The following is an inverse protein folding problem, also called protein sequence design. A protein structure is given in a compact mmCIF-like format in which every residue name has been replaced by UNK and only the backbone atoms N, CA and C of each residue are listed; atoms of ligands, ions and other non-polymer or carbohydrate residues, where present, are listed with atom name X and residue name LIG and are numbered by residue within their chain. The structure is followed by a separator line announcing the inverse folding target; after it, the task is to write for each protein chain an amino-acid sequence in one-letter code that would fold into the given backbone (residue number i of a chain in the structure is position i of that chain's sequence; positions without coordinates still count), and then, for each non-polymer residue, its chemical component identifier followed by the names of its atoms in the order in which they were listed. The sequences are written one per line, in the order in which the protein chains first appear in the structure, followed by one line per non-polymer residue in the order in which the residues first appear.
data_IF_366425045805
#
_entry.id   IF_366425045805
#
_cell.length_a   1.000
_cell.length_b   1.000
_cell.length_c   1.000
_cell.angle_alpha   90.00
_cell.angle_beta   90.00
_cell.angle_gamma   90.00
#
_symmetry.space_group_name_H-M   'P 1'
#
loop_
_entity.id
_entity.type
_entity.pdbx_description
1 polymer ?
#
# COMPACT_ATOMS: atom_id res chain seq x y z
N UNK A 1 -4.64 15.81 -10.00
CA UNK A 1 -3.27 15.75 -9.56
C UNK A 1 -3.56 15.22 -8.62
N UNK A 2 -2.42 14.41 -8.51
CA UNK A 2 -1.81 13.82 -6.41
C UNK A 2 -0.42 14.43 -6.51
N UNK A 3 -0.80 14.85 -5.17
CA UNK A 3 0.53 15.63 -4.44
C UNK A 3 1.02 14.32 -3.44
N UNK A 4 2.21 14.64 -2.92
CA UNK A 4 2.57 13.64 -1.30
C UNK A 4 3.19 14.87 -0.37
N UNK A 5 2.83 14.86 1.20
CA UNK A 5 3.43 15.74 1.74
C UNK A 5 3.80 14.69 3.37
N UNK A 6 4.59 14.48 3.67
CA UNK A 6 5.02 14.19 4.82
C UNK A 6 6.21 13.31 4.54
N UNK A 7 6.79 12.50 5.79
CA UNK A 7 7.86 11.69 5.05
C UNK A 7 7.80 9.99 5.61
N UNK A 8 7.35 9.48 5.08
CA UNK A 8 7.28 7.81 5.10
C UNK A 8 8.52 7.07 6.00
N UNK A 9 7.92 6.59 7.18
CA UNK A 9 8.97 5.46 7.72
C UNK A 9 8.36 4.85 8.85
N UNK A 10 9.29 4.09 9.21
CA UNK A 10 8.93 2.79 10.28
C UNK A 10 8.88 3.95 11.48
N UNK A 11 7.06 4.20 11.93
CA UNK A 11 6.94 4.71 13.83
C UNK A 11 7.67 3.62 14.76
N UNK A 12 7.62 2.32 14.63
CA UNK A 12 8.52 1.89 15.76
C UNK A 12 10.01 2.07 15.82
N UNK A 13 10.48 2.13 14.93
CA UNK A 13 12.19 2.78 14.67
C UNK A 13 12.22 4.21 14.84
N UNK A 14 11.45 4.95 13.88
CA UNK A 14 11.62 6.37 13.87
C UNK A 14 12.52 5.95 12.67
N UNK A 15 12.92 5.05 12.16
CA UNK A 15 13.63 5.30 10.85
C UNK A 15 13.17 5.93 9.57
N UNK A 16 13.16 7.14 8.76
CA UNK A 16 12.78 7.82 7.92
C UNK A 16 12.90 6.57 6.43
N UNK A 17 12.00 6.83 5.80
CA UNK A 17 12.23 5.98 4.60
C UNK A 17 12.81 7.02 3.51
N UNK A 18 13.94 6.01 2.63
CA UNK A 18 14.56 6.84 1.65
C UNK A 18 14.16 6.01 0.35
N UNK A 19 13.49 6.52 -0.37
CA UNK A 19 13.03 6.11 -1.77
C UNK A 19 13.53 7.29 -2.66
N UNK A 20 14.22 6.39 -3.96
CA UNK A 20 15.06 6.63 -5.06
C UNK A 20 16.16 7.60 -4.35
N UNK A 21 16.51 8.06 -3.60
CA UNK A 21 17.79 8.76 -3.24
C UNK A 21 17.08 10.07 -2.71
N UNK A 22 15.66 9.64 -2.19
CA UNK A 22 14.76 11.10 -1.44
C UNK A 22 14.05 10.97 -0.17
N UNK A 23 14.30 11.41 0.65
CA UNK A 23 13.57 11.20 2.04
C UNK A 23 14.20 11.69 3.04
N UNK A 24 14.15 11.02 4.31
CA UNK A 24 14.76 11.96 5.65
C UNK A 24 16.24 10.89 5.76
N UNK A 25 17.30 11.23 6.70
CA UNK A 25 17.97 11.01 6.84
C UNK A 25 18.09 11.29 8.33
N UNK A 26 18.35 9.56 8.84
CA UNK A 26 18.47 9.16 10.53
C UNK A 26 17.15 8.89 10.90
N UNK A 27 16.92 9.11 12.67
CA UNK A 27 15.43 8.91 13.24
C UNK A 27 15.04 9.94 13.75
N UNK A 28 13.92 10.02 12.70
CA UNK A 28 12.83 11.15 13.38
C UNK A 28 12.06 11.34 14.47
N UNK A 29 11.79 11.75 15.34
CA UNK A 29 10.27 11.45 15.99
C UNK A 29 8.81 11.40 14.96
N UNK A 30 8.02 10.31 16.03
CA UNK A 30 6.93 10.34 15.84
C UNK A 30 6.01 11.12 14.72
N UNK A 31 6.12 12.62 15.47
CA UNK A 31 5.26 13.84 15.07
C UNK A 31 5.75 14.18 13.39
N UNK A 32 7.27 13.85 13.34
CA UNK A 32 7.87 13.76 12.18
C UNK A 32 7.85 13.17 10.96
N UNK A 33 7.08 12.17 11.58
CA UNK A 33 6.94 10.89 10.32
C UNK A 33 5.53 10.54 9.99
N UNK A 34 4.68 11.94 10.81
CA UNK A 34 3.25 12.00 10.20
C UNK A 34 2.97 12.98 9.21
N UNK A 35 2.24 13.31 8.54
CA UNK A 35 2.20 14.63 7.82
C UNK A 35 1.49 15.61 8.73
N UNK A 36 1.43 16.88 9.02
CA UNK A 36 0.82 18.06 9.81
C UNK A 36 -0.24 18.07 9.32
N UNK A 37 -1.51 18.30 9.69
CA UNK A 37 -2.75 18.68 9.38
C UNK A 37 -2.61 20.20 8.70
N UNK A 38 -2.10 20.77 9.61
CA UNK A 38 -2.08 22.69 9.04
C UNK A 38 -1.26 22.81 7.34
N UNK A 39 -0.04 22.23 7.83
CA UNK A 39 1.02 21.93 6.52
C UNK A 39 0.22 21.40 5.26
N UNK A 40 -0.49 19.90 5.47
CA UNK A 40 -1.81 19.77 4.47
C UNK A 40 -2.42 20.22 3.98
N UNK A 41 -3.24 21.66 4.87
CA UNK A 41 -4.34 22.31 3.74
C UNK A 41 -3.65 23.62 3.19
N UNK A 42 -2.15 23.98 4.05
CA UNK A 42 -1.72 25.06 2.90
C UNK A 42 -1.16 24.43 1.78
N UNK A 43 -0.75 23.04 1.86
CA UNK A 43 0.04 22.54 0.81
C UNK A 43 -1.15 22.53 -0.27
N UNK A 44 -2.39 21.60 -0.12
CA UNK A 44 -3.56 21.85 -1.23
C UNK A 44 -4.63 23.24 -1.55
N UNK A 45 -3.90 24.22 -0.76
CA UNK A 45 -4.76 25.10 -1.00
C UNK A 45 -3.80 26.21 -1.92
N UNK A 46 -2.18 26.05 -2.21
CA UNK A 46 -1.41 26.12 -2.68
C UNK A 46 -0.93 25.92 -3.93
N UNK A 47 -1.31 24.45 -4.07
CA UNK A 47 -0.67 23.87 -5.45
C UNK A 47 -1.98 23.07 -6.33
N UNK A 48 -3.41 23.35 -5.13
CA UNK A 48 -4.53 23.10 -5.90
C UNK A 48 -4.75 21.44 -6.32
N UNK A 49 -4.05 20.70 -6.02
CA UNK A 49 -3.88 18.93 -5.91
C UNK A 49 -5.14 18.56 -6.12
N UNK A 50 -5.60 17.45 -6.65
CA UNK A 50 -6.87 16.54 -6.18
C UNK A 50 -6.76 16.03 -5.46
N UNK A 51 -5.62 15.13 -5.32
CA UNK A 51 -5.63 14.14 -4.20
C UNK A 51 -4.17 14.52 -3.48
N UNK A 52 -4.39 13.93 -2.38
CA UNK A 52 -3.13 14.21 -1.14
C UNK A 52 -2.57 13.28 -0.97
N UNK A 53 -1.29 13.01 -0.71
CA UNK A 53 -1.08 11.32 -0.43
C UNK A 53 -0.06 11.42 1.29
N UNK A 54 -0.15 10.97 2.11
CA UNK A 54 -0.28 11.80 3.82
C UNK A 54 0.70 10.23 4.00
N UNK A 55 1.93 10.64 4.97
CA UNK A 55 2.82 10.15 5.95
C UNK A 55 1.73 9.82 7.06
N UNK A 56 1.27 8.39 7.56
CA UNK A 56 0.59 8.14 8.57
C UNK A 56 1.02 7.19 9.43
N UNK A 57 2.23 6.55 9.13
CA UNK A 57 2.92 5.23 9.57
C UNK A 57 3.33 4.24 8.85
N UNK A 58 2.95 4.40 7.57
CA UNK A 58 3.25 3.24 6.42
C UNK A 58 4.56 3.43 6.02
N UNK A 59 5.43 2.52 5.40
CA UNK A 59 6.58 2.43 4.58
C UNK A 59 6.94 1.68 3.26
N UNK A 60 7.57 1.62 2.17
CA UNK A 60 7.35 1.18 1.17
C UNK A 60 8.00 -0.20 1.69
N UNK A 61 8.01 -1.08 0.57
CA UNK A 61 8.74 -2.65 0.33
C UNK A 61 8.04 -3.20 1.13
N UNK A 62 9.09 -5.25 1.23
CA UNK A 62 8.04 -6.09 2.03
C UNK A 62 8.46 -5.83 3.15
N UNK A 63 9.68 -5.42 3.73
CA UNK A 63 10.58 -5.56 5.36
C UNK A 63 9.53 -4.29 6.40
N UNK A 64 8.34 -4.15 6.43
CA UNK A 64 7.47 -2.88 7.38
C UNK A 64 7.65 -3.31 8.67
N UNK A 65 7.41 -4.86 9.20
CA UNK A 65 7.30 -4.97 10.40
C UNK A 65 7.81 -6.28 10.87
N UNK A 66 8.83 -6.16 11.93
CA UNK A 66 9.36 -7.58 11.94
C UNK A 66 8.70 -8.77 13.16
N UNK A 67 7.84 -8.30 13.86
CA UNK A 67 6.72 -8.71 14.16
C UNK A 67 5.05 -8.48 13.71
N UNK A 68 4.01 -9.19 14.03
CA UNK A 68 3.16 -9.09 13.60
C UNK A 68 2.46 -7.93 14.50
N UNK A 69 1.78 -7.07 13.69
CA UNK A 69 1.46 -5.82 14.64
C UNK A 69 0.01 -6.31 15.16
N UNK A 70 0.20 -5.65 16.65
CA UNK A 70 -0.87 -5.69 17.80
C UNK A 70 -1.51 -4.40 17.94
N UNK A 71 -2.48 -4.21 17.84
CA UNK A 71 -3.30 -2.81 17.75
C UNK A 71 -3.28 -2.00 16.90
N UNK A 72 -3.08 -0.87 16.75
CA UNK A 72 -3.34 0.37 16.24
C UNK A 72 -1.87 0.45 15.30
N UNK A 73 -1.73 0.14 14.27
CA UNK A 73 -0.36 0.24 13.32
C UNK A 73 -0.86 2.04 11.99
N UNK A 74 -1.46 2.40 11.97
CA UNK A 74 -2.05 4.20 11.33
C UNK A 74 -2.29 4.64 12.14
N UNK A 75 -2.17 5.82 12.09
CA UNK A 75 -2.16 7.02 12.83
C UNK A 75 -3.75 7.51 12.57
N UNK A 76 -4.89 6.88 12.65
CA UNK A 76 -6.33 6.97 12.60
C UNK A 76 -6.30 8.82 12.56
N UNK A 77 -6.38 9.07 14.22
CA UNK A 77 -6.44 10.05 14.52
C UNK A 77 -6.08 11.49 13.68
N UNK A 78 -5.01 11.18 12.72
CA UNK A 78 -4.45 12.16 12.15
C UNK A 78 -4.71 12.25 10.99
N UNK A 79 -5.36 11.16 10.52
CA UNK A 79 -6.02 10.86 8.79
C UNK A 79 -7.24 11.73 9.33
N UNK A 80 -8.27 11.69 10.07
CA UNK A 80 -8.84 12.25 10.40
C UNK A 80 -9.07 13.95 11.06
N UNK A 81 -8.28 14.25 11.72
CA UNK A 81 -7.69 15.70 11.81
C UNK A 81 -7.24 16.19 10.46
N UNK A 82 -6.89 15.83 9.82
CA UNK A 82 -6.43 16.13 7.90
C UNK A 82 -7.56 15.99 7.53
N UNK A 83 -8.31 15.07 7.38
CA UNK A 83 -9.50 15.19 6.62
C UNK A 83 -10.77 16.27 6.87
N UNK A 84 -10.85 16.31 8.09
CA UNK A 84 -11.75 17.78 8.81
C UNK A 84 -10.87 18.68 7.80
N UNK A 85 -9.88 19.05 7.71
CA UNK A 85 -9.41 20.36 7.18
C UNK A 85 -9.37 20.25 5.74
N UNK A 86 -9.24 19.25 4.97
CA UNK A 86 -9.58 18.41 3.36
C UNK A 86 -10.67 17.80 3.52
N UNK A 87 -11.98 18.26 3.42
CA UNK A 87 -13.29 17.54 3.08
C UNK A 87 -12.97 16.94 1.85
N UNK A 88 -12.81 17.69 0.82
CA UNK A 88 -12.64 17.61 -0.40
C UNK A 88 -11.71 16.87 -1.07
N UNK A 89 -10.57 16.93 -0.86
CA UNK A 89 -9.38 16.62 -1.07
C UNK A 89 -9.37 15.00 -0.66
N UNK A 90 -9.46 14.13 -1.61
CA UNK A 90 -8.57 12.88 -1.52
C UNK A 90 -7.57 12.60 -1.21
N UNK A 91 -7.61 11.32 -0.19
CA UNK A 91 -6.23 11.42 1.13
C UNK A 91 -5.64 10.08 0.25
N UNK A 92 -4.63 9.78 0.32
CA UNK A 92 -4.08 8.57 -0.45
C UNK A 92 -3.15 8.04 0.60
N UNK A 93 -2.94 6.49 0.55
CA UNK A 93 -2.13 6.09 1.53
C UNK A 93 -0.77 5.31 0.27
N UNK A 94 0.21 5.57 0.72
CA UNK A 94 1.39 5.02 -0.12
C UNK A 94 1.83 3.82 1.08
N UNK A 95 2.40 2.56 1.00
CA UNK A 95 3.26 1.83 1.31
C UNK A 95 2.42 0.84 2.35
N UNK A 96 0.90 0.69 1.46
CA UNK A 96 0.03 0.36 2.59
C UNK A 96 -0.50 -1.70 2.21
N UNK A 97 0.82 -2.37 1.67
CA UNK A 97 0.23 -3.76 1.23
C UNK A 97 0.35 -4.28 2.40
N UNK A 98 -0.15 -5.35 2.87
CA UNK A 98 -0.50 -6.74 4.00
C UNK A 98 0.46 -7.16 4.10
N UNK A 99 1.42 -7.38 3.03
CA UNK A 99 1.90 -8.73 2.95
C UNK A 99 1.94 -10.30 3.57
N UNK A 100 0.79 -10.81 2.68
CA UNK A 100 0.21 -11.79 3.29
C UNK A 100 1.57 -12.92 3.73
N UNK A 101 1.15 -13.72 4.23
CA UNK A 101 1.97 -14.66 4.34
C UNK A 101 2.07 -16.13 3.86
N UNK A 102 0.96 -16.03 3.67
CA UNK A 102 0.72 -17.45 2.32
C UNK A 102 1.33 -16.63 1.22
N UNK A 103 1.70 -15.70 0.90
CA UNK A 103 2.83 -15.65 -0.54
C UNK A 103 3.75 -15.76 -0.24
N UNK A 104 4.72 -15.09 1.16
CA UNK A 104 6.25 -15.27 1.45
C UNK A 104 6.07 -16.97 1.77
N UNK A 105 4.88 -18.24 2.45
CA UNK A 105 5.45 -19.40 2.43
C UNK A 105 5.19 -19.99 0.98
N UNK A 106 4.39 -19.28 -0.17
CA UNK A 106 4.71 -20.15 -1.23
C UNK A 106 6.55 -19.94 -2.26
N UNK A 107 6.36 -18.31 -1.78
CA UNK A 107 7.85 -17.76 -2.31
C UNK A 107 8.97 -18.70 -2.06
N UNK A 108 8.69 -18.85 -0.74
CA UNK A 108 9.72 -19.78 0.59
C UNK A 108 10.03 -21.30 -0.27
N UNK A 109 8.39 -21.56 -0.26
CA UNK A 109 8.40 -23.36 -0.92
C UNK A 109 8.74 -23.60 -1.94
N UNK A 110 9.41 -22.37 -2.68
CA UNK A 110 9.47 -22.76 -4.46
C UNK A 110 11.11 -21.93 -4.42
N UNK A 111 12.14 -22.06 -3.64
CA UNK A 111 13.46 -21.75 -3.45
C UNK A 111 13.28 -20.44 -3.23
N UNK A 112 12.88 -19.36 -2.63
CA UNK A 112 12.85 -18.64 -2.09
C UNK A 112 13.38 -18.27 -0.74
N UNK A 113 13.79 -17.14 -0.22
CA UNK A 113 14.78 -16.76 1.04
C UNK A 113 14.51 -15.48 1.78
N UNK A 114 12.57 -15.59 1.65
CA UNK A 114 12.38 -13.94 2.35
C UNK A 114 12.76 -14.11 3.66
N UNK A 115 12.80 -13.66 4.75
CA UNK A 115 12.73 -13.14 5.98
C UNK A 115 11.28 -12.88 6.21
N UNK A 116 10.74 -13.73 7.49
CA UNK A 116 9.22 -13.29 7.66
C UNK A 116 9.28 -11.74 8.26
N UNK A 117 7.62 -11.15 7.78
CA UNK A 117 8.41 -10.07 7.73
C UNK A 117 6.19 -10.00 7.63
N UNK A 118 5.66 -8.61 8.09
CA UNK A 118 4.35 -8.29 8.10
C UNK A 118 4.44 -6.83 8.07
N UNK A 119 3.17 -6.87 6.92
CA UNK A 119 2.68 -5.37 6.34
C UNK A 119 1.61 -5.23 6.89
N UNK A 120 1.01 -3.84 6.34
CA UNK A 120 -0.29 -3.18 7.13
C UNK A 120 -1.73 -3.88 7.32
N UNK A 121 -1.90 -4.63 7.90
CA UNK A 121 -3.26 -5.43 8.53
C UNK A 121 -4.46 -4.51 7.30
N UNK A 122 -5.05 -5.49 6.73
CA UNK A 122 -6.35 -5.08 6.37
C UNK A 122 -7.32 -4.11 6.59
N UNK A 123 -7.52 -4.96 7.81
CA UNK A 123 -8.71 -3.99 9.20
C UNK A 123 -8.51 -2.58 9.28
N UNK A 124 -6.90 -2.68 9.74
CA UNK A 124 -6.11 -1.08 9.49
C UNK A 124 -6.57 0.01 8.47
N UNK A 125 -6.48 -0.77 7.21
CA UNK A 125 -6.90 -0.32 5.53
C UNK A 125 -8.23 0.12 5.76
N UNK A 126 -9.14 -0.29 5.93
CA UNK A 126 -10.44 -0.22 6.10
C UNK A 126 -10.98 0.40 7.07
N UNK A 127 -10.42 0.81 8.22
CA UNK A 127 -10.45 1.74 9.35
C UNK A 127 -9.48 3.34 8.41
N UNK A 128 -9.31 3.11 7.83
CA UNK A 128 -8.53 4.80 7.53
C UNK A 128 -9.50 4.75 6.18
N UNK A 129 -10.06 3.99 5.44
CA UNK A 129 -11.06 4.20 4.29
C UNK A 129 -12.45 4.85 5.48
N UNK A 130 -12.34 4.36 5.76
CA UNK A 130 -13.92 5.51 7.00
C UNK A 130 -13.19 6.61 7.68
N UNK A 131 -12.21 7.13 7.91
CA UNK A 131 -11.80 8.26 8.23
C UNK A 131 -11.28 9.44 7.05
N UNK A 132 -11.67 9.04 5.99
CA UNK A 132 -11.30 9.76 4.65
C UNK A 132 -10.60 9.29 3.00
N UNK A 133 -9.67 8.29 3.80
CA UNK A 133 -8.83 7.74 2.72
C UNK A 133 -9.48 6.95 1.00
N UNK A 134 -9.09 7.65 0.37
CA UNK A 134 -9.90 7.26 -0.84
C UNK A 134 -9.19 6.51 -2.11
N UNK A 135 -8.08 6.44 -1.49
CA UNK A 135 -7.02 5.39 -2.59
C UNK A 135 -5.62 5.05 -1.83
N UNK A 136 -5.37 3.67 -2.01
CA UNK A 136 -4.59 2.69 -1.17
C UNK A 136 -3.87 2.27 -2.55
N UNK A 137 -2.24 2.21 -1.87
CA UNK A 137 -1.32 2.01 -3.19
C UNK A 137 -1.21 0.45 -2.49
N UNK A 138 -0.68 -0.45 -3.73
CA UNK A 138 -0.82 -2.06 -3.12
C UNK A 138 -0.04 -2.61 -4.32
N UNK A 139 1.44 -2.29 -3.72
CA UNK A 139 2.53 -3.04 -4.86
C UNK A 139 2.80 -4.26 -4.80
N UNK A 140 3.93 -4.07 -3.43
CA UNK A 140 4.59 -5.40 -2.98
C UNK A 140 3.30 -6.62 -2.72
N UNK A 141 2.44 -6.96 -2.33
CA UNK A 141 1.62 -8.17 -2.32
C UNK A 141 1.30 -8.34 -3.95
N UNK A 142 1.29 -7.68 -5.21
CA UNK A 142 1.24 -7.98 -6.03
C UNK A 142 2.47 -8.61 -6.91
N UNK A 143 3.99 -8.32 -6.36
CA UNK A 143 4.80 -8.63 -6.76
C UNK A 143 5.51 -9.95 -6.03
N UNK A 144 4.74 -10.16 -5.08
CA UNK A 144 4.98 -11.27 -4.38
C UNK A 144 4.01 -12.42 -5.39
N UNK A 145 2.83 -12.07 -5.31
CA UNK A 145 2.04 -13.26 -5.87
C UNK A 145 2.29 -13.62 -7.24
N UNK A 146 2.93 -12.37 -7.86
CA UNK A 146 3.52 -12.89 -9.78
C UNK A 146 5.06 -14.01 -9.53
N UNK A 147 6.42 -13.80 -8.54
CA UNK A 147 7.37 -14.16 -7.76
C UNK A 147 6.93 -15.58 -7.16
N UNK A 148 5.76 -15.90 -6.55
CA UNK A 148 5.76 -16.95 -6.25
C UNK A 148 4.84 -18.03 -7.29
N UNK A 149 3.96 -17.50 -7.94
CA UNK A 149 3.80 -18.33 -8.72
C UNK A 149 4.59 -18.68 -10.24
N UNK A 150 5.94 -17.65 -10.12
CA UNK A 150 7.04 -17.92 -11.39
C UNK A 150 7.86 -19.17 -10.81
N UNK A 151 8.62 -18.64 -9.58
CA UNK A 151 8.86 -19.67 -8.54
C UNK A 151 8.25 -21.22 -8.92
N UNK A 152 7.05 -21.31 -8.59
CA UNK A 152 5.98 -22.62 -8.77
C UNK A 152 6.26 -23.60 -9.66
N UNK A 153 6.25 -22.77 -11.10
CA UNK A 153 6.27 -23.09 -12.11
C UNK A 153 7.53 -23.74 -12.66
N UNK A 154 9.12 -22.74 -12.23
CA UNK A 154 10.18 -22.93 -12.44
C UNK A 154 10.39 -24.44 -11.69
N UNK A 155 10.05 -24.31 -10.51
CA UNK A 155 10.47 -25.35 -9.90
C UNK A 155 9.58 -26.40 -9.85
N UNK A 156 8.66 -26.84 -10.47
CA UNK A 156 7.64 -28.13 -10.82
C UNK A 156 7.29 -28.67 -12.44
N UNK A 157 8.58 -27.66 -12.97
CA UNK A 157 8.17 -28.05 -14.04
C UNK A 157 9.56 -27.72 -14.67
N UNK A 158 10.48 -28.07 -14.23
CA UNK A 158 12.45 -27.14 -14.76
C UNK A 158 12.48 -27.20 -16.31
N UNK A 159 11.59 -27.53 -17.20
CA UNK A 159 12.19 -28.26 -18.43
C UNK A 159 11.09 -26.94 -19.59
N UNK A 160 10.32 -25.67 -18.28
CA UNK A 160 10.05 -24.85 -19.18
C UNK A 160 10.60 -23.88 -19.02
N UNK A 161 10.49 -23.33 -20.55
CA UNK A 161 11.66 -21.87 -20.82
C UNK A 161 11.08 -20.73 -21.36
N UNK A 162 9.84 -21.00 -22.26
CA UNK A 162 8.72 -20.31 -22.71
C UNK A 162 8.30 -19.10 -21.45
N UNK A 163 8.83 -18.00 -21.69
CA UNK A 163 8.28 -16.46 -20.23
C UNK A 163 6.57 -17.00 -20.52
N UNK A 164 5.77 -17.24 -21.55
CA UNK A 164 4.09 -17.63 -21.35
C UNK A 164 3.63 -18.41 -20.80
N UNK A 165 4.79 -19.67 -20.20
CA UNK A 165 4.20 -20.66 -19.49
C UNK A 165 4.55 -20.01 -17.71
N UNK A 166 5.37 -18.95 -17.30
CA UNK A 166 5.07 -18.80 -16.50
C UNK A 166 4.57 -17.15 -15.57
N UNK A 167 4.80 -16.44 -16.58
CA UNK A 167 4.37 -15.05 -16.83
C UNK A 167 2.70 -15.47 -16.60
N UNK A 168 2.19 -16.15 -17.47
CA UNK A 168 0.59 -16.65 -17.52
C UNK A 168 -0.05 -17.15 -16.24
N UNK A 169 0.74 -17.79 -15.30
CA UNK A 169 -0.03 -18.07 -14.13
C UNK A 169 0.33 -16.71 -13.17
N UNK A 170 1.23 -15.90 -13.04
CA UNK A 170 2.17 -14.65 -12.55
C UNK A 170 0.92 -13.57 -13.03
N UNK A 171 0.69 -13.70 -13.80
CA UNK A 171 -0.45 -12.22 -14.39
C UNK A 171 -2.27 -13.07 -13.46
N UNK A 172 -2.62 -14.45 -13.92
CA UNK A 172 -3.31 -15.11 -12.74
C UNK A 172 -3.66 -14.54 -11.60
N UNK A 173 -2.01 -14.97 -10.81
CA UNK A 173 -1.98 -14.77 -9.09
C UNK A 173 -2.13 -13.35 -8.69
N UNK A 174 -1.39 -12.44 -9.50
CA UNK A 174 -1.59 -10.93 -9.53
C UNK A 174 -2.97 -10.76 -9.64
N UNK A 175 -3.79 -10.73 -10.08
CA UNK A 175 -5.14 -10.92 -11.10
C UNK A 175 -6.05 -11.09 -9.44
N UNK A 176 -5.75 -12.42 -8.58
CA UNK A 176 -6.59 -12.66 -7.64
C UNK A 176 -6.39 -11.59 -6.43
N UNK A 177 -4.83 -11.31 -6.30
CA UNK A 177 -4.54 -9.77 -5.59
C UNK A 177 -5.34 -8.89 -5.50
N UNK A 178 -5.65 -8.33 -6.93
CA UNK A 178 -5.96 -7.52 -6.90
C UNK A 178 -7.70 -7.39 -6.96
N UNK A 179 -8.12 -8.12 -6.77
CA UNK A 179 -9.74 -8.64 -6.88
C UNK A 179 -10.06 -8.99 -5.67
N UNK A 180 -8.93 -9.59 -4.62
CA UNK A 180 -9.36 -9.28 -2.95
C UNK A 180 -9.80 -8.64 -2.73
N UNK A 181 -8.32 -7.42 -2.93
CA UNK A 181 -7.89 -5.81 -2.20
C UNK A 181 -9.21 -5.24 -2.84
N UNK A 182 -10.16 -5.05 -3.95
CA UNK A 182 -11.41 -4.49 -4.62
C UNK A 182 -12.55 -4.69 -3.70
N UNK A 183 -12.67 -6.11 -3.20
CA UNK A 183 -13.50 -7.03 -2.07
C UNK A 183 -13.54 -6.40 -1.16
N UNK A 184 -11.90 -5.96 -0.29
CA UNK A 184 -11.74 -5.61 0.95
C UNK A 184 -11.98 -4.11 1.21
N UNK A 185 -11.90 -3.38 0.20
CA UNK A 185 -11.77 -1.87 0.15
C UNK A 185 -13.24 -1.57 -0.15
N UNK A 186 -14.00 -2.15 -0.52
CA UNK A 186 -15.02 -1.61 -0.69
C UNK A 186 -15.37 -1.18 -2.01
N UNK A 187 -14.78 -1.59 -3.23
CA UNK A 187 -14.58 -1.30 -4.67
C UNK A 187 -15.29 -1.92 -5.19
N UNK A 188 -15.71 -2.77 -5.13
CA UNK A 188 -16.37 -4.42 -5.64
C UNK A 188 -17.41 -4.22 -6.39
N UNK A 189 -18.39 -4.37 -7.29
CA UNK A 189 -19.35 -4.05 -7.67
C UNK A 189 -20.05 -2.80 -8.16
N UNK A 190 -18.54 -1.88 -8.07
CA UNK A 190 -19.24 -0.18 -8.39
C UNK A 190 -19.12 0.22 -10.16
N UNK A 191 -18.34 -0.61 -10.63
CA UNK A 191 -17.27 -0.61 -12.36
C UNK A 191 -18.45 -0.18 -12.90
N UNK A 192 -19.81 -0.91 -12.64
CA UNK A 192 -21.15 -0.48 -13.77
C UNK A 192 -22.05 0.80 -13.67
N UNK A 193 -21.59 1.61 -12.22
CA UNK A 193 -22.55 2.40 -11.96
C UNK A 193 -21.36 3.75 -12.68
N UNK A 194 -19.68 3.68 -12.48
CA UNK A 194 -18.90 4.25 -13.10
C UNK A 194 -18.91 4.54 -14.24
N UNK A 195 -18.89 3.49 -14.78
CA UNK A 195 -19.19 3.79 -16.46
C UNK A 195 -20.32 3.63 -17.38
N UNK A 196 -22.09 4.31 -16.01
CA UNK A 196 -23.08 5.02 -16.51
C UNK A 196 -22.61 6.18 -16.38
N UNK A 197 -22.55 7.34 -15.29
CA UNK A 197 -21.64 8.40 -14.89
C UNK A 197 -20.86 8.81 -16.28
N UNK A 198 -19.69 7.91 -16.44
CA UNK A 198 -18.89 8.53 -17.33
C UNK A 198 -19.66 8.85 -18.57
N UNK A 199 -20.45 8.32 -18.85
CA UNK A 199 -21.18 8.27 -20.43
C UNK A 199 -22.32 9.49 -20.81
N UNK A 200 -22.22 9.98 -19.31
CA UNK A 200 -23.20 11.34 -19.13
C UNK A 200 -22.31 12.86 -18.90
N UNK A 201 -21.01 12.63 -19.17
CA UNK A 201 -20.51 13.44 -19.08
C UNK A 201 -19.61 13.82 -20.30
#
# INVERSE_FOLDING_TARGET
VEGELGCLGRLDSGEGEQEDGHGAEGTLSHDQLLTDPDEAARFVEETGVDALAVAIGTSHGAYKFDKKPDGEVLAMKRIEEIHKKLPNTHLVMHGSSSVPQELQDIINQFGGKMKQTFGVPVEEIQRGIRYGVRKINVDTDCRMAMTGAIRQVLMKAPEKFDPRDYLKPAREAMKQVCASRMVSFGQAGNASKLMQSAKLS
#
